data_IF_495877125016
#
_entry.id   IF_495877125016
#
_cell.length_a   1.000
_cell.length_b   1.000
_cell.length_c   1.000
_cell.angle_alpha   90.00
_cell.angle_beta   90.00
_cell.angle_gamma   90.00
#
_symmetry.space_group_name_H-M   'P 1'
#
loop_
_entity.id
_entity.type
_entity.pdbx_description
1 polymer ?
#
# COMPACT_ATOMS: atom_id res chain seq x y z
N UNK A 1 -26.62 -3.80 -13.55
CA UNK A 1 -27.41 -5.45 -12.99
C UNK A 1 -26.51 -5.79 -11.58
N UNK A 2 -26.87 -6.02 -10.65
CA UNK A 2 -26.16 -6.64 -9.44
C UNK A 2 -25.23 -7.55 -9.71
N UNK A 3 -23.80 -7.68 -9.25
CA UNK A 3 -23.05 -8.64 -9.67
C UNK A 3 -23.22 -10.13 -8.80
N UNK A 4 -22.97 -11.11 -9.32
CA UNK A 4 -23.82 -12.43 -8.42
C UNK A 4 -22.43 -12.24 -7.49
N UNK A 5 -22.41 -13.95 -6.73
CA UNK A 5 -21.20 -14.28 -5.88
C UNK A 5 -20.10 -14.76 -6.67
N UNK A 6 -20.62 -15.52 -8.06
CA UNK A 6 -19.23 -16.45 -9.24
C UNK A 6 -18.37 -14.78 -9.34
N UNK A 7 -19.21 -13.23 -10.01
CA UNK A 7 -18.21 -12.74 -10.39
C UNK A 7 -17.12 -12.44 -9.57
N UNK A 8 -17.42 -12.43 -8.15
CA UNK A 8 -16.60 -11.73 -7.17
C UNK A 8 -15.56 -13.15 -7.10
N UNK A 9 -16.09 -13.90 -6.93
CA UNK A 9 -15.08 -15.15 -6.84
C UNK A 9 -14.04 -15.24 -7.65
N UNK A 10 -14.17 -14.79 -9.28
CA UNK A 10 -13.18 -15.04 -10.65
C UNK A 10 -12.42 -13.60 -10.34
N UNK A 11 -13.13 -12.61 -9.59
CA UNK A 11 -12.20 -11.52 -9.72
C UNK A 11 -11.49 -12.05 -8.55
N UNK A 12 -11.17 -12.74 -7.41
CA UNK A 12 -10.67 -12.88 -6.50
C UNK A 12 -8.96 -13.71 -6.86
N UNK A 13 -10.16 -14.76 -7.63
CA UNK A 13 -9.38 -15.67 -8.65
C UNK A 13 -7.77 -14.92 -8.83
N UNK A 14 -8.45 -14.07 -10.26
CA UNK A 14 -7.58 -13.29 -10.96
C UNK A 14 -6.64 -12.71 -10.12
N UNK A 15 -6.99 -11.36 -9.06
CA UNK A 15 -6.38 -10.71 -8.38
C UNK A 15 -5.16 -11.75 -7.52
N UNK A 16 -5.23 -13.16 -6.95
CA UNK A 16 -4.83 -13.60 -6.33
C UNK A 16 -3.22 -13.85 -7.27
N UNK A 17 -3.99 -14.64 -8.34
CA UNK A 17 -2.87 -14.61 -10.00
C UNK A 17 -1.96 -13.45 -10.49
N UNK A 18 -2.49 -12.63 -10.80
CA UNK A 18 -1.58 -11.28 -10.33
C UNK A 18 -0.58 -10.62 -9.37
N UNK A 19 -1.59 -10.97 -7.94
CA UNK A 19 -0.52 -10.65 -7.42
C UNK A 19 0.98 -11.19 -6.60
N UNK A 20 0.97 -12.46 -7.52
CA UNK A 20 1.98 -13.44 -7.81
C UNK A 20 2.95 -13.29 -8.40
N UNK A 21 2.79 -12.86 -9.99
CA UNK A 21 3.01 -12.10 -11.14
C UNK A 21 3.78 -10.88 -10.60
N UNK A 22 3.05 -10.16 -9.88
CA UNK A 22 3.51 -8.62 -9.45
C UNK A 22 5.10 -8.97 -8.42
N UNK A 23 5.02 -9.95 -8.00
CA UNK A 23 6.31 -10.06 -6.87
C UNK A 23 6.43 -11.40 -6.60
N UNK A 24 7.08 -12.27 -6.60
CA UNK A 24 6.61 -13.91 -6.04
C UNK A 24 7.13 -13.68 -4.80
N UNK A 25 7.71 -12.71 -3.92
CA UNK A 25 7.12 -12.40 -2.63
C UNK A 25 6.36 -12.26 -2.05
N UNK A 26 5.38 -11.89 -3.17
CA UNK A 26 4.10 -11.55 -2.62
C UNK A 26 2.76 -12.81 -3.22
N UNK A 27 3.61 -13.53 -3.46
CA UNK A 27 2.80 -15.05 -3.12
C UNK A 27 2.10 -15.36 -1.57
N UNK A 28 2.88 -14.55 -0.56
CA UNK A 28 2.42 -14.36 0.89
C UNK A 28 1.66 -13.21 1.01
N UNK A 29 0.24 -13.18 0.99
CA UNK A 29 -0.90 -12.48 1.31
C UNK A 29 -0.79 -11.03 2.06
N UNK A 30 0.26 -11.37 3.68
CA UNK A 30 0.58 -10.27 4.93
C UNK A 30 1.73 -9.98 4.28
N UNK A 31 2.72 -10.05 3.21
CA UNK A 31 3.48 -9.54 2.55
C UNK A 31 3.12 -8.20 1.77
N UNK A 32 2.19 -8.97 0.87
CA UNK A 32 1.38 -7.53 -0.03
C UNK A 32 0.71 -6.61 0.51
N UNK A 33 0.03 -7.16 1.55
CA UNK A 33 -0.77 -6.31 2.35
C UNK A 33 0.34 -5.28 2.92
N UNK A 34 1.36 -5.57 3.68
CA UNK A 34 1.88 -4.79 4.47
C UNK A 34 2.87 -3.78 3.55
N UNK A 35 3.15 -4.47 2.44
CA UNK A 35 4.12 -3.68 1.13
C UNK A 35 3.44 -2.81 0.66
N UNK A 36 1.71 -3.01 0.24
CA UNK A 36 0.94 -2.08 -0.55
C UNK A 36 0.14 -1.29 0.79
N UNK A 37 0.49 -1.09 2.01
CA UNK A 37 -0.13 -0.58 2.69
C UNK A 37 -1.73 -0.54 2.99
N UNK A 38 -2.00 -1.79 2.65
CA UNK A 38 -3.47 -2.16 2.93
C UNK A 38 -3.98 -3.34 3.91
N UNK A 39 -4.99 -2.52 4.50
CA UNK A 39 -5.35 -3.95 5.39
C UNK A 39 -5.42 -5.25 5.10
N UNK A 40 -4.93 -6.10 5.56
CA UNK A 40 -4.83 -7.44 5.19
C UNK A 40 -6.43 -8.00 5.04
N UNK A 41 -7.06 -7.71 5.80
CA UNK A 41 -8.66 -8.73 5.98
C UNK A 41 -9.49 -7.65 4.73
N UNK A 42 -8.92 -6.58 4.26
CA UNK A 42 -9.78 -6.04 2.73
C UNK A 42 -9.31 -6.75 1.88
N UNK A 43 -7.64 -7.11 1.81
CA UNK A 43 -7.08 -8.30 1.12
C UNK A 43 -7.80 -9.61 0.80
N UNK A 44 -7.68 -9.66 1.92
CA UNK A 44 -8.43 -11.22 2.72
C UNK A 44 -10.02 -11.29 2.09
N UNK A 45 -10.54 -10.66 2.62
CA UNK A 45 -11.66 -10.34 2.21
C UNK A 45 -12.72 -10.28 0.31
N UNK A 46 -11.09 -9.58 -0.51
CA UNK A 46 -11.45 -9.28 -1.55
C UNK A 46 -11.12 -10.76 -2.58
N UNK A 47 -9.71 -11.12 -2.19
CA UNK A 47 -9.08 -12.66 -2.80
C UNK A 47 -10.43 -13.41 -2.60
N UNK A 48 -10.70 -13.60 -1.35
CA UNK A 48 -11.45 -14.61 -0.88
C UNK A 48 -13.06 -14.19 -0.79
N UNK A 49 -13.49 -13.75 -2.16
CA UNK A 49 -14.97 -13.25 -2.23
C UNK A 49 -15.94 -13.11 -0.60
N UNK A 50 -15.56 -12.89 0.63
CA UNK A 50 -15.99 -12.85 1.85
C UNK A 50 -16.63 -11.32 2.41
N UNK A 51 -16.14 -10.29 1.62
CA UNK A 51 -16.95 -9.10 1.03
C UNK A 51 -17.39 -8.90 -0.08
N UNK A 52 -18.60 -7.99 -0.48
CA UNK A 52 -19.05 -8.01 -2.13
C UNK A 52 -19.21 -6.13 -1.99
N UNK A 53 -19.21 -5.69 -0.76
CA UNK A 53 -19.34 -4.53 -0.69
C UNK A 53 -18.35 -3.66 -0.38
N UNK A 54 -17.11 -3.25 -1.23
CA UNK A 54 -16.59 -2.29 -1.25
C UNK A 54 -16.80 -1.39 -1.79
N UNK A 55 -16.11 0.03 -1.05
CA UNK A 55 -16.77 1.34 -1.30
C UNK A 55 -15.60 1.70 -2.29
N UNK A 56 -16.04 2.75 -3.09
CA UNK A 56 -15.43 3.24 -4.33
C UNK A 56 -13.88 3.49 -3.95
N UNK A 57 -13.44 3.89 -3.10
CA UNK A 57 -12.69 4.70 -2.58
C UNK A 57 -11.65 3.42 -2.34
N UNK A 58 -12.18 2.05 -1.64
CA UNK A 58 -11.62 1.07 -1.71
C UNK A 58 -11.24 0.02 -2.56
N UNK A 59 -12.33 0.16 -3.57
CA UNK A 59 -11.49 -0.54 -4.91
C UNK A 59 -10.12 0.23 -5.45
N UNK A 60 -10.31 2.08 -5.35
CA UNK A 60 -9.27 2.21 -6.11
C UNK A 60 -7.83 2.17 -5.49
N UNK A 61 -7.48 2.06 -4.31
CA UNK A 61 -6.76 1.62 -3.72
C UNK A 61 -6.24 0.39 -3.93
N UNK A 62 -7.56 -0.39 -4.07
CA UNK A 62 -6.62 -2.00 -4.19
C UNK A 62 -6.41 -1.96 -5.71
N UNK A 63 -7.18 -1.67 -6.84
CA UNK A 63 -6.60 -1.13 -7.93
C UNK A 63 -5.61 -0.77 -8.23
N UNK A 64 -5.14 0.04 -7.65
CA UNK A 64 -3.95 0.55 -7.14
C UNK A 64 -2.46 -0.27 -6.96
N UNK A 65 -3.23 -0.74 -5.75
CA UNK A 65 -2.18 -2.21 -5.29
C UNK A 65 -1.99 -3.23 -6.04
N UNK A 66 -3.21 -3.92 -6.92
CA UNK A 66 -2.50 -4.62 -7.98
C UNK A 66 -2.13 -4.13 -9.59
N UNK A 67 -1.78 -2.59 -9.39
CA UNK A 67 -1.00 -2.34 -10.42
C UNK A 67 -2.30 -2.50 -11.84
N UNK A 68 -3.83 -1.86 -11.34
CA UNK A 68 -4.37 -2.12 -12.34
C UNK A 68 -5.34 -0.83 -12.67
N UNK A 69 -5.57 -0.55 -13.91
CA UNK A 69 -6.24 0.93 -14.23
C UNK A 69 -7.59 1.51 -13.36
N UNK A 70 -7.41 2.33 -13.50
CA UNK A 70 -8.90 2.83 -12.78
C UNK A 70 -9.88 2.48 -13.67
N UNK A 71 -11.26 1.30 -12.35
CA UNK A 71 -12.49 1.09 -13.19
C UNK A 71 -12.13 -0.33 -13.26
N UNK A 72 -11.06 -1.05 -12.93
CA UNK A 72 -10.83 -2.37 -13.57
C UNK A 72 -11.51 -3.47 -12.83
N UNK A 73 -11.84 -3.21 -11.39
CA UNK A 73 -12.36 -4.13 -10.42
C UNK A 73 -13.89 -4.51 -11.41
N UNK A 74 -14.69 -3.14 -11.24
CA UNK A 74 -16.01 -2.90 -11.62
C UNK A 74 -15.96 -3.65 -13.39
N UNK A 75 -14.88 -3.41 -14.40
CA UNK A 75 -14.73 -4.15 -15.46
C UNK A 75 -14.78 -5.33 -15.65
N UNK A 76 -14.01 -6.23 -14.39
CA UNK A 76 -13.97 -7.15 -14.50
C UNK A 76 -15.31 -8.44 -13.85
N UNK A 77 -15.87 -7.77 -13.11
CA UNK A 77 -17.58 -7.56 -12.44
C UNK A 77 -18.28 -7.41 -13.37
N UNK A 78 -18.20 -6.75 -14.29
CA UNK A 78 -18.95 -6.28 -15.59
C UNK A 78 -18.42 -7.66 -16.68
N UNK A 79 -17.91 -8.21 -16.64
CA UNK A 79 -17.20 -9.53 -17.51
C UNK A 79 -16.47 -9.75 -18.10
N UNK A 80 -15.40 -8.16 -18.22
CA UNK A 80 -14.06 -7.92 -18.75
C UNK A 80 -13.00 -8.96 -18.16
N UNK A 81 -12.15 -9.34 -19.11
CA UNK A 81 -10.63 -9.92 -18.57
C UNK A 81 -10.06 -8.71 -18.13
N UNK A 82 -9.20 -8.75 -16.59
CA UNK A 82 -8.05 -8.29 -16.18
C UNK A 82 -6.89 -8.12 -16.91
N UNK A 83 -6.75 -8.56 -17.55
CA UNK A 83 -4.97 -8.82 -18.27
C UNK A 83 -5.44 -7.22 -19.15
N UNK A 84 -6.67 -6.85 -20.10
CA UNK A 84 -7.10 -5.63 -20.68
C UNK A 84 -6.76 -4.55 -19.73
N UNK A 85 -7.24 -4.59 -18.57
CA UNK A 85 -6.98 -3.40 -17.58
C UNK A 85 -5.82 -3.80 -16.74
N UNK A 86 -5.03 -4.37 -16.78
CA UNK A 86 -3.17 -4.16 -15.98
C UNK A 86 -2.87 -2.20 -16.62
N UNK A 87 -2.53 -1.54 -15.70
CA UNK A 87 -1.44 -0.49 -16.06
C UNK A 87 -0.12 -0.92 -16.48
N UNK A 88 0.10 -0.46 -17.95
CA UNK A 88 1.83 -0.55 -18.23
C UNK A 88 2.25 0.29 -17.58
N UNK A 89 1.85 1.29 -16.39
CA UNK A 89 2.97 1.95 -15.88
C UNK A 89 4.21 1.14 -15.84
N UNK A 90 5.50 1.48 -15.51
CA UNK A 90 6.60 0.97 -15.59
C UNK A 90 6.73 -0.05 -14.48
N UNK A 91 7.36 -0.96 -14.52
CA UNK A 91 7.25 -2.45 -13.48
C UNK A 91 7.63 -1.98 -12.42
N UNK A 92 7.07 -2.29 -11.15
CA UNK A 92 7.42 -1.92 -10.23
C UNK A 92 8.54 -2.57 -9.36
N UNK A 93 9.87 -1.98 -10.73
CA UNK A 93 11.16 -2.27 -10.26
C UNK A 93 11.15 -0.92 -9.47
N UNK A 94 10.83 -0.88 -8.40
CA UNK A 94 10.48 0.16 -7.40
C UNK A 94 10.39 -0.31 -5.80
N UNK A 95 10.15 -1.34 -5.52
CA UNK A 95 10.15 -2.17 -4.59
C UNK A 95 11.42 -2.28 -3.55
N UNK A 96 12.39 -3.16 -4.62
CA UNK A 96 13.68 -3.33 -4.63
C UNK A 96 14.83 -2.06 -4.28
N UNK A 97 14.24 -0.80 -4.08
CA UNK A 97 14.26 0.63 -3.59
C UNK A 97 13.61 0.77 -2.34
N UNK A 98 12.82 0.06 -2.01
CA UNK A 98 12.51 0.51 0.10
C UNK A 98 14.01 -0.51 0.16
N UNK A 99 14.56 -1.46 -0.34
CA UNK A 99 15.75 -1.84 0.27
C UNK A 99 17.19 -0.76 -0.24
N UNK A 100 16.90 0.55 -1.11
CA UNK A 100 17.60 1.65 -1.24
C UNK A 100 16.66 2.92 -0.42
N UNK A 101 15.82 2.55 0.56
CA UNK A 101 16.25 3.71 1.56
C UNK A 101 17.63 3.37 1.58
N UNK A 102 18.12 5.14 1.01
CA UNK A 102 19.70 5.29 1.43
C UNK A 102 19.53 5.61 2.58
N UNK A 103 19.75 4.31 3.50
CA UNK A 103 20.46 4.72 4.79
C UNK A 103 22.16 4.73 4.33
N UNK A 104 21.75 6.42 3.86
CA UNK A 104 23.03 7.32 4.08
C UNK A 104 23.66 6.58 5.41
N UNK A 105 24.63 6.02 5.31
CA UNK A 105 25.39 6.01 6.84
C UNK A 105 25.43 7.15 7.50
N UNK A 106 24.68 7.54 8.09
CA UNK A 106 24.52 9.18 8.60
C UNK A 106 25.85 8.95 9.16
N UNK A 107 27.12 9.49 8.53
CA UNK A 107 28.55 9.49 9.56
C UNK A 107 28.34 10.38 10.39
N UNK A 108 28.92 9.69 11.27
CA UNK A 108 28.63 10.51 12.86
C UNK A 108 28.97 12.08 12.45
N UNK A 109 27.72 12.55 13.23
CA UNK A 109 27.27 14.09 13.06
C UNK A 109 26.48 14.71 12.18
N UNK A 110 26.32 13.95 10.66
CA UNK A 110 25.08 14.05 9.44
C UNK A 110 23.72 13.95 10.43
N UNK A 111 23.67 13.14 11.28
CA UNK A 111 22.48 13.19 11.91
C UNK A 111 21.66 14.23 12.59
N UNK A 112 22.86 14.71 13.57
CA UNK A 112 22.63 15.76 13.96
C UNK A 112 22.07 17.12 13.48
N UNK A 113 22.85 17.15 12.17
CA UNK A 113 22.71 18.17 11.52
C UNK A 113 21.77 17.99 10.78
N UNK A 114 21.39 17.06 10.42
CA UNK A 114 19.06 16.58 9.60
C UNK A 114 18.87 16.91 10.59
N UNK A 115 18.55 16.60 12.07
CA UNK A 115 17.74 16.60 13.23
C UNK A 115 17.74 18.05 13.28
N UNK A 116 18.82 18.84 13.50
CA UNK A 116 18.74 20.12 13.37
C UNK A 116 18.27 21.11 12.05
N UNK A 117 18.07 20.69 10.72
CA UNK A 117 17.25 21.02 9.77
C UNK A 117 15.85 20.65 9.99
N UNK A 118 15.96 19.75 10.11
CA UNK A 118 14.17 19.28 10.46
C UNK A 118 13.69 20.06 11.42
N UNK A 119 14.04 20.51 13.05
CA UNK A 119 13.50 20.95 13.62
C UNK A 119 13.99 22.41 13.16
N UNK A 120 14.64 23.29 12.30
CA UNK A 120 14.49 24.57 11.37
C UNK A 120 13.33 24.48 10.53
N UNK A 121 13.22 23.46 9.82
CA UNK A 121 11.95 23.31 8.54
C UNK A 121 10.77 23.28 9.40
N UNK A 122 10.39 22.53 10.81
CA UNK A 122 9.10 22.28 11.51
C UNK A 122 8.76 24.17 12.26
N UNK A 123 9.87 24.59 12.61
CA UNK A 123 10.08 25.78 12.84
C UNK A 123 9.23 27.27 11.88
N UNK A 124 9.15 26.75 10.69
CA UNK A 124 9.05 27.64 10.13
C UNK A 124 7.37 26.73 9.10
N UNK A 125 6.77 25.80 9.69
CA UNK A 125 5.13 25.45 9.35
C UNK A 125 4.51 25.91 10.79
N UNK A 126 2.93 26.71 9.88
CA UNK A 126 2.29 27.15 10.71
C UNK A 126 1.40 25.96 11.99
N UNK A 127 0.89 26.84 13.09
CA UNK A 127 0.79 26.22 14.09
C UNK A 127 0.29 24.88 13.60
N UNK A 128 -0.89 25.00 12.34
CA UNK A 128 -1.93 23.49 12.08
C UNK A 128 -1.14 22.55 11.36
N UNK A 129 -0.32 22.89 10.26
CA UNK A 129 0.90 22.20 9.82
C UNK A 129 1.75 21.21 10.70
N UNK A 130 2.31 21.69 11.78
CA UNK A 130 2.99 21.34 12.99
C UNK A 130 2.48 20.21 13.69
N UNK A 131 1.05 20.78 14.16
CA UNK A 131 0.22 19.50 14.93
C UNK A 131 0.19 18.24 13.86
N UNK A 132 -0.38 18.47 12.47
CA UNK A 132 -0.40 17.20 11.57
C UNK A 132 1.15 16.85 11.57
N UNK A 133 1.88 17.71 11.11
CA UNK A 133 3.64 16.63 11.41
C UNK A 133 4.24 15.92 12.63
N UNK A 134 3.54 16.45 14.07
CA UNK A 134 3.92 15.96 14.59
C UNK A 134 2.69 14.69 15.40
N UNK A 135 1.62 15.03 14.97
CA UNK A 135 0.89 13.54 14.88
C UNK A 135 1.49 12.33 13.86
N UNK A 136 1.71 13.04 12.90
CA UNK A 136 2.08 12.15 12.09
C UNK A 136 3.71 11.29 12.62
N UNK A 137 3.94 12.53 12.95
CA UNK A 137 5.86 12.18 13.46
C UNK A 137 5.42 10.69 14.78
N UNK A 138 4.92 11.04 15.63
CA UNK A 138 4.10 10.08 16.56
C UNK A 138 4.07 8.75 16.11
N UNK A 139 2.83 8.36 15.03
CA UNK A 139 2.67 7.65 14.54
C UNK A 139 3.54 6.51 13.50
N UNK A 140 4.20 7.58 12.98
CA UNK A 140 5.43 6.81 12.52
C UNK A 140 6.66 6.49 13.48
N UNK A 141 7.13 6.73 14.43
CA UNK A 141 7.72 6.71 15.72
C UNK A 141 7.49 4.86 16.78
N UNK A 142 5.77 5.50 16.59
CA UNK A 142 5.18 4.02 17.19
C UNK A 142 4.91 3.00 16.21
N UNK A 143 5.31 3.23 15.12
CA UNK A 143 4.66 1.78 13.80
C UNK A 143 5.97 1.37 13.93
N UNK A 144 7.33 2.01 14.16
CA UNK A 144 8.66 1.24 14.33
C UNK A 144 9.17 1.10 15.26
N UNK A 145 9.12 1.20 16.60
CA UNK A 145 8.94 0.74 18.22
C UNK A 145 8.26 -0.61 17.98
N UNK A 146 6.84 -0.63 17.54
CA UNK A 146 5.94 -1.83 17.83
C UNK A 146 6.81 -2.92 16.62
N UNK A 147 7.35 -2.43 15.82
CA UNK A 147 8.24 -3.16 14.56
C UNK A 147 9.66 -4.20 15.41
N UNK A 148 10.03 -3.04 16.38
CA UNK A 148 11.45 -3.22 16.66
C UNK A 148 11.01 -4.19 18.24
N UNK A 149 10.08 -4.50 18.36
CA UNK A 149 9.31 -5.79 19.18
C UNK A 149 9.44 -4.77 20.65
N UNK A 150 9.62 -3.20 20.71
CA UNK A 150 9.57 -2.73 22.30
C UNK A 150 7.86 -2.45 22.82
N UNK A 151 7.65 -3.08 23.92
CA UNK A 151 6.63 -2.95 24.39
C UNK A 151 6.38 -1.49 24.56
N UNK A 152 5.21 -0.94 24.10
CA UNK A 152 4.97 0.58 24.36
C UNK A 152 3.56 1.12 24.95
#
# INVERSE_FOLDING_TARGET
>A
MPWNSEDWERLGGLLVARRVDLRSAWSNRRQFADDTMLDYRVVYDIEKHRRQNFSPATCRRLEKAYGLRHGAIKAVLDGAVLDGWVDEGPPIDGIDKIDQLDTRIVKDGEFEVFLASAAAAITQLSPEQREEAERTTIRLLRGMLRDMGADI
#
